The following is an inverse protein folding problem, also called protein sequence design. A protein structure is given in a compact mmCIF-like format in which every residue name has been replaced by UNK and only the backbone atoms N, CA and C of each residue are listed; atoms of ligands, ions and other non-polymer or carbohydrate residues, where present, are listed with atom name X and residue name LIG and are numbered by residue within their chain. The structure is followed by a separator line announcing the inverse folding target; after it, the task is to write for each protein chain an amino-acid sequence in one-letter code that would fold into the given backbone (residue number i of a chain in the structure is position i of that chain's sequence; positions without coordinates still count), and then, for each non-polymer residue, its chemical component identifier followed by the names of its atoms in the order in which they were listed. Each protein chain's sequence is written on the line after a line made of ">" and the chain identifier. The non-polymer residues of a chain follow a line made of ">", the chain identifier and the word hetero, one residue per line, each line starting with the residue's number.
data_IF_513852728959
#
_entry.id   IF_513852728959
#
_cell.length_a   1.000
_cell.length_b   1.000
_cell.length_c   1.000
_cell.angle_alpha   90.00
_cell.angle_beta   90.00
_cell.angle_gamma   90.00
#
_symmetry.space_group_name_H-M   'P 1'
#
loop_
_entity.id
_entity.type
_entity.pdbx_description
1 polymer ?
#
# COMPACT_ATOMS: atom_id res chain seq x y z
N UNK A 1 -26.53 8.22 -1.76
CA UNK A 1 -26.17 7.53 -0.86
C UNK A 1 -24.62 7.63 -1.07
N UNK A 2 -23.36 8.57 -0.76
CA UNK A 2 -22.37 9.07 -1.36
C UNK A 2 -21.73 8.31 -0.96
N UNK A 3 -21.20 6.88 -2.14
CA UNK A 3 -20.15 6.18 -1.87
C UNK A 3 -18.64 6.87 -1.52
N UNK A 4 -18.37 6.94 -0.74
CA UNK A 4 -16.65 7.26 -0.81
C UNK A 4 -15.45 6.26 -1.30
N UNK A 5 -15.70 7.07 -2.56
CA UNK A 5 -14.58 6.82 -3.10
C UNK A 5 -13.70 7.74 -2.71
N UNK A 6 -12.24 6.83 -1.98
CA UNK A 6 -11.18 7.51 -1.72
C UNK A 6 -10.82 7.07 -0.34
N UNK A 7 -11.39 6.46 0.39
CA UNK A 7 -10.76 6.66 1.80
C UNK A 7 -9.79 4.92 1.54
N UNK A 8 -8.81 5.13 1.77
CA UNK A 8 -7.76 4.17 2.23
C UNK A 8 -7.89 3.34 3.68
N UNK A 9 -8.55 2.03 3.29
CA UNK A 9 -8.83 1.24 4.76
C UNK A 9 -7.20 0.04 5.17
N UNK A 10 -7.35 0.54 6.50
CA UNK A 10 -6.06 -0.45 6.61
C UNK A 10 -6.93 -1.57 6.71
N UNK A 11 -6.67 -2.84 6.53
CA UNK A 11 -7.15 -4.19 6.60
C UNK A 11 -6.35 -4.80 7.39
N UNK A 12 -5.03 -4.76 7.53
CA UNK A 12 -4.21 -5.15 7.99
C UNK A 12 -3.30 -5.07 8.73
N UNK A 13 -2.30 -4.91 9.58
CA UNK A 13 -0.95 -4.62 10.45
C UNK A 13 0.35 -5.60 10.17
N UNK A 14 1.47 -6.31 10.20
CA UNK A 14 2.37 -7.03 10.64
C UNK A 14 2.38 -6.83 11.71
N UNK A 15 2.31 -8.05 12.54
CA UNK A 15 2.43 -8.00 14.20
C UNK A 15 4.10 -7.92 14.53
N UNK A 16 4.52 -8.38 13.99
CA UNK A 16 6.56 -7.87 14.03
C UNK A 16 6.91 -7.04 12.80
N UNK A 17 7.58 -5.39 13.61
CA UNK A 17 8.42 -4.85 12.67
C UNK A 17 9.59 -5.18 12.03
N UNK A 18 9.34 -5.27 10.84
CA UNK A 18 11.02 -5.45 9.74
C UNK A 18 12.01 -4.61 10.40
N UNK A 19 13.10 -5.32 10.28
CA UNK A 19 14.32 -4.83 10.81
C UNK A 19 15.35 -5.19 9.86
N UNK A 20 15.74 -3.65 9.87
CA UNK A 20 16.71 -3.91 8.09
C UNK A 20 18.12 -3.21 9.07
N UNK A 21 19.38 -4.09 9.55
CA UNK A 21 19.95 -3.44 10.02
C UNK A 21 20.09 -2.75 11.49
N UNK A 22 20.10 -1.35 11.49
CA UNK A 22 19.42 -0.65 12.67
C UNK A 22 18.54 -0.05 12.80
N UNK A 23 17.54 -0.12 11.36
CA UNK A 23 16.20 0.08 11.06
C UNK A 23 15.18 0.23 11.35
N UNK A 24 13.88 0.08 11.69
CA UNK A 24 12.65 -0.50 11.88
C UNK A 24 11.33 -0.14 11.51
N UNK A 25 10.75 -0.73 10.72
CA UNK A 25 9.88 -0.74 9.64
C UNK A 25 8.24 -1.32 10.23
N UNK A 26 7.32 -0.72 10.13
CA UNK A 26 5.77 -1.04 10.48
C UNK A 26 5.52 -0.91 9.47
N UNK A 27 5.24 -2.49 8.93
CA UNK A 27 4.00 -2.86 7.35
C UNK A 27 2.60 -2.29 7.99
N UNK A 28 2.07 -2.10 7.12
CA UNK A 28 0.94 -1.44 7.28
C UNK A 28 0.18 -2.28 5.86
N UNK A 29 -0.97 -3.07 5.84
CA UNK A 29 -1.74 -3.45 4.60
C UNK A 29 -3.16 -2.52 4.71
N UNK A 30 -3.19 -1.56 3.05
CA UNK A 30 -3.90 -0.95 2.82
C UNK A 30 -4.44 -1.39 1.58
N UNK A 31 -6.19 -1.14 1.70
CA UNK A 31 -7.03 -1.39 0.49
C UNK A 31 -7.66 -0.37 0.42
N UNK A 32 -8.22 -0.12 -1.08
CA UNK A 32 -9.14 0.95 -2.11
C UNK A 32 -10.32 0.19 -2.58
N UNK A 33 -11.18 0.92 -2.75
CA UNK A 33 -12.07 0.47 -3.79
C UNK A 33 -12.79 0.78 -4.82
N UNK A 34 -12.16 0.60 -6.00
CA UNK A 34 -12.30 1.44 -7.13
C UNK A 34 -13.51 1.67 -8.05
N UNK A 35 -14.17 2.21 -8.67
CA UNK A 35 -15.20 2.92 -9.11
C UNK A 35 -15.86 1.57 -9.75
N UNK A 36 -15.33 0.84 -10.24
CA UNK A 36 -15.64 -0.06 -10.66
C UNK A 36 -16.17 -1.20 -9.76
N UNK A 37 -15.72 -1.13 -9.17
CA UNK A 37 -15.99 -2.54 -7.84
C UNK A 37 -15.08 -3.25 -7.20
N UNK A 38 -14.06 -3.25 -7.85
CA UNK A 38 -12.99 -4.36 -7.33
C UNK A 38 -12.54 -2.93 -6.51
N UNK A 39 -11.21 -4.29 -5.92
CA UNK A 39 -10.06 -4.00 -4.45
C UNK A 39 -8.90 -3.78 -5.01
N UNK A 40 -8.14 -2.61 -4.54
CA UNK A 40 -6.73 -2.77 -4.64
C UNK A 40 -6.56 -2.90 -3.58
N UNK A 41 -4.93 -3.07 -3.31
CA UNK A 41 -4.75 -3.47 -1.71
C UNK A 41 -2.94 -3.54 -2.09
N UNK A 42 -1.98 -2.91 -1.09
CA UNK A 42 -0.96 -2.35 -1.19
C UNK A 42 -0.32 -2.10 0.05
N UNK A 43 1.22 -2.04 0.07
CA UNK A 43 1.34 -2.27 1.97
C UNK A 43 2.19 -0.70 1.90
N UNK A 44 2.13 -0.03 2.79
CA UNK A 44 2.48 0.64 3.35
C UNK A 44 3.51 0.13 4.38
N UNK A 45 4.93 0.86 4.08
CA UNK A 45 6.50 0.89 5.12
C UNK A 45 6.47 2.52 5.78
N UNK A 46 6.22 2.17 7.61
CA UNK A 46 7.02 3.37 7.75
C UNK A 46 8.14 3.38 8.68
N UNK A 47 9.01 3.99 8.28
CA UNK A 47 10.68 3.74 9.88
C UNK A 47 10.09 4.67 10.63
N UNK A 48 10.35 3.56 11.91
CA UNK A 48 9.96 4.16 13.31
C UNK A 48 10.57 5.16 13.62
N UNK A 49 11.79 5.49 13.43
CA UNK A 49 13.02 6.44 13.86
C UNK A 49 12.36 7.86 13.18
N UNK A 50 12.71 8.08 12.10
CA UNK A 50 12.49 9.00 10.88
C UNK A 50 10.74 9.53 10.50
N UNK A 51 10.30 8.32 10.66
CA UNK A 51 8.63 8.41 10.27
C UNK A 51 8.52 8.55 8.50
N UNK A 52 9.91 8.23 8.02
CA UNK A 52 10.03 8.23 6.39
C UNK A 52 9.02 6.99 5.91
N UNK A 53 8.43 7.21 5.07
CA UNK A 53 7.01 6.19 4.10
C UNK A 53 7.71 5.40 2.65
N UNK A 54 7.44 4.44 2.25
CA UNK A 54 7.00 3.86 1.30
C UNK A 54 6.55 3.28 1.16
N UNK A 55 5.87 3.43 0.03
CA UNK A 55 4.14 2.18 -0.72
C UNK A 55 5.02 1.42 -1.68
N UNK A 56 4.23 0.34 -1.85
CA UNK A 56 4.78 -0.62 -2.63
C UNK A 56 4.10 -0.55 -4.36
N UNK A 57 3.31 0.16 -4.20
CA UNK A 57 2.28 -0.03 -5.37
C UNK A 57 1.16 -0.87 -5.01
N UNK A 58 0.16 -0.96 -6.03
CA UNK A 58 -0.73 -1.92 -6.35
C UNK A 58 0.38 -3.75 -6.32
N UNK A 59 -0.33 -4.17 -4.84
CA UNK A 59 0.02 -5.60 -5.37
C UNK A 59 -1.04 -6.46 -5.11
N UNK A 60 -2.02 -6.24 -5.56
CA UNK A 60 -2.93 -7.15 -5.85
C UNK A 60 -4.67 -6.57 -6.49
N UNK A 61 -5.17 -6.97 -6.86
CA UNK A 61 -6.28 -6.06 -7.23
C UNK A 61 -7.47 -7.49 -7.18
N UNK A 62 -7.99 -7.40 -6.60
CA UNK A 62 -9.36 -8.55 -5.95
C UNK A 62 -11.17 -8.34 -6.69
N UNK A 63 -12.03 -9.02 -7.08
CA UNK A 63 -13.08 -8.66 -7.20
C UNK A 63 -13.99 -8.19 -5.85
N UNK A 64 -13.73 -8.63 -4.53
CA UNK A 64 -14.61 -8.44 -3.30
C UNK A 64 -13.20 -8.27 -2.32
N UNK A 65 -13.74 -7.58 -0.76
CA UNK A 65 -13.05 -7.65 -0.21
C UNK A 65 -13.05 -8.36 0.35
N UNK A 66 -13.76 -10.01 0.28
CA UNK A 66 -13.52 -10.94 0.94
C UNK A 66 -11.97 -11.65 0.77
N UNK A 67 -11.96 -11.60 -0.52
CA UNK A 67 -11.03 -12.23 -1.07
C UNK A 67 -9.55 -11.29 -0.94
N UNK A 68 -9.97 -9.80 -0.80
CA UNK A 68 -8.88 -9.05 -0.39
C UNK A 68 -8.30 -9.29 1.28
N UNK A 69 -8.81 -9.41 1.81
CA UNK A 69 -9.22 -10.13 3.35
C UNK A 69 -8.14 -11.24 3.60
N UNK A 70 -8.83 -12.32 2.31
CA UNK A 70 -7.88 -13.75 2.15
C UNK A 70 -6.75 -13.27 2.04
N UNK A 71 -6.21 -12.57 1.25
CA UNK A 71 -5.32 -12.47 0.57
C UNK A 71 -4.20 -11.68 1.69
N UNK A 72 -4.45 -10.70 2.34
CA UNK A 72 -3.74 -9.87 3.44
C UNK A 72 -3.70 -10.91 5.08
N UNK A 73 -4.32 -12.00 5.13
CA UNK A 73 -4.08 -13.03 5.95
C UNK A 73 -3.01 -13.92 5.38
N UNK A 74 -2.63 -13.88 4.19
CA UNK A 74 -1.79 -14.67 3.75
C UNK A 74 -0.38 -14.50 3.60
N UNK A 75 0.15 -12.90 3.84
CA UNK A 75 1.08 -12.81 3.91
C UNK A 75 2.07 -13.10 4.71
N UNK A 76 2.94 -14.13 4.50
CA UNK A 76 4.00 -14.48 5.08
C UNK A 76 5.10 -12.76 4.85
N UNK A 77 5.79 -13.70 6.22
CA UNK A 77 7.10 -12.54 7.13
C UNK A 77 7.71 -12.46 5.39
N UNK A 78 8.27 -13.07 4.50
CA UNK A 78 9.19 -13.25 3.32
C UNK A 78 8.39 -12.74 2.43
N UNK A 79 6.97 -12.73 2.26
CA UNK A 79 6.49 -12.07 0.98
C UNK A 79 6.68 -10.55 1.79
N UNK A 80 6.60 -10.14 2.97
CA UNK A 80 6.45 -8.39 3.07
C UNK A 80 7.97 -7.99 3.04
N UNK A 81 8.92 -8.68 3.23
CA UNK A 81 10.30 -8.81 2.85
C UNK A 81 10.94 -8.28 1.65
N UNK A 82 10.05 -9.13 0.56
CA UNK A 82 10.22 -9.03 -0.72
C UNK A 82 9.58 -8.01 -0.98
N UNK A 83 8.03 -7.53 -0.92
CA UNK A 83 7.77 -6.17 -1.46
C UNK A 83 8.54 -4.96 -0.34
N UNK A 84 9.17 -4.87 0.53
CA UNK A 84 9.67 -3.67 1.23
C UNK A 84 10.75 -3.89 0.25
N UNK A 85 11.90 -5.00 -0.34
CA UNK A 85 12.92 -4.61 -0.71
C UNK A 85 12.86 -4.08 -2.16
N UNK A 86 11.76 -3.82 -2.69
CA UNK A 86 10.77 -2.89 -3.99
C UNK A 86 10.54 -1.86 -3.76
N UNK A 87 10.14 -1.29 -2.66
CA UNK A 87 9.67 -0.27 -2.05
C UNK A 87 10.46 0.45 -1.73
N UNK A 88 11.67 0.04 -1.39
CA UNK A 88 13.16 0.43 -0.55
C UNK A 88 13.86 1.24 -2.18
N UNK A 89 13.97 0.33 -3.36
CA UNK A 89 14.36 0.69 -4.49
C UNK A 89 13.82 2.16 -5.18
N UNK A 90 12.57 2.27 -5.00
CA UNK A 90 11.60 3.57 -4.62
C UNK A 90 11.62 4.72 -3.97
N UNK A 91 12.29 4.10 -2.56
CA UNK A 91 12.46 5.51 -1.26
C UNK A 91 13.51 6.37 -2.15
N UNK A 92 12.67 7.05 -1.67
CA UNK A 92 13.14 9.07 -2.82
C UNK A 92 12.55 9.83 -3.57
N UNK A 93 11.81 8.99 -4.18
CA UNK A 93 10.64 9.62 -4.71
C UNK A 93 9.16 10.17 -3.99
N UNK A 94 8.79 9.37 -2.59
CA UNK A 94 7.47 9.63 -1.70
C UNK A 94 8.10 10.27 -0.73
N UNK A 95 7.27 11.71 -1.11
CA UNK A 95 7.76 12.92 -0.73
C UNK A 95 7.36 12.60 1.34
N UNK A 96 7.89 13.58 2.45
CA UNK A 96 7.21 13.59 3.54
C UNK A 96 6.02 14.25 3.07
N UNK A 97 5.22 13.91 4.08
CA UNK A 97 3.84 14.88 4.71
C UNK A 97 2.96 15.23 3.06
N UNK A 98 2.69 14.22 2.39
CA UNK A 98 2.01 14.59 1.13
C UNK A 98 1.14 13.34 0.52
N UNK A 99 0.61 12.20 0.56
CA UNK A 99 0.06 11.58 -0.25
C UNK A 99 -0.78 11.92 -1.48
N UNK A 100 -0.52 13.06 -1.98
CA UNK A 100 -1.20 13.26 -3.52
C UNK A 100 -0.64 12.09 -4.40
N UNK A 101 -1.32 10.63 -4.30
CA UNK A 101 -0.62 9.83 -5.22
C UNK A 101 -0.78 10.52 -6.77
N UNK A 102 0.46 10.23 -7.06
CA UNK A 102 1.57 10.76 -8.36
C UNK A 102 -0.05 10.44 -9.36
N UNK A 103 -0.50 11.34 -10.30
CA UNK A 103 -1.24 11.28 -10.86
C UNK A 103 -1.76 10.10 -12.04
N UNK A 104 -3.02 9.66 -11.73
CA UNK A 104 -3.19 8.79 -12.78
C UNK A 104 -3.58 9.73 -14.00
N UNK A 105 -2.56 9.79 -15.08
CA UNK A 105 -3.11 10.78 -16.16
C UNK A 105 -4.66 10.64 -16.75
N UNK A 106 -4.77 11.51 -16.93
CA UNK A 106 -6.35 11.66 -17.42
C UNK A 106 -5.96 11.58 -18.92
N UNK A 107 -5.67 10.69 -19.47
CA UNK A 107 -5.80 9.97 -20.89
C UNK A 107 -7.23 10.14 -21.10
N UNK A 108 -7.58 11.55 -21.38
CA UNK A 108 -8.88 11.59 -21.84
C UNK A 108 -8.81 12.96 -22.87
N UNK A 109 -7.53 12.87 -23.63
CA UNK A 109 -7.35 13.71 -25.18
C UNK A 109 -7.55 12.71 -26.65
N UNK A 110 -8.80 12.27 -27.16
CA UNK A 110 -8.87 12.05 -28.30
C UNK A 110 -10.21 12.40 -28.77
N UNK A 111 -10.73 13.60 -29.44
CA UNK A 111 -11.73 14.03 -30.08
C UNK A 111 -11.31 15.81 -30.28
#
# INVERSE_FOLDING_TARGET
>A
MQAIAGMSQLIGELASPLSEGRRRYRASIYADRLPDGRWEAWLEFIELDTGDRALTGVETTQHDLRQMIGWAKGLTPRYVEGSFARARRRFGAFAPAGLARQGRRSSIERG
#
